data_IF_577929870679
#
_entry.id   IF_577929870679
#
_cell.length_a   1.000
_cell.length_b   1.000
_cell.length_c   1.000
_cell.angle_alpha   90.00
_cell.angle_beta   90.00
_cell.angle_gamma   90.00
#
_symmetry.space_group_name_H-M   'P 1'
#
loop_
_entity.id
_entity.type
_entity.pdbx_description
1 polymer ?
#
# COMPACT_ATOMS: atom_id res chain seq x y z
N UNK A 1 8.23 -78.26 61.39
CA UNK A 1 7.49 -76.79 62.03
C UNK A 1 8.68 -75.66 61.67
N UNK A 2 7.93 -74.33 61.84
CA UNK A 2 8.42 -73.23 61.81
C UNK A 2 10.23 -72.53 61.61
N UNK A 3 9.81 -72.05 60.89
CA UNK A 3 10.29 -70.41 60.98
C UNK A 3 11.00 -70.02 61.30
N UNK A 4 12.20 -69.02 61.31
CA UNK A 4 11.71 -68.15 60.21
C UNK A 4 12.88 -66.62 59.94
N UNK A 5 12.69 -66.07 59.39
CA UNK A 5 13.20 -64.42 58.92
C UNK A 5 14.49 -64.22 58.33
N UNK A 6 14.85 -63.54 57.38
CA UNK A 6 14.65 -62.29 57.17
C UNK A 6 14.66 -61.29 55.83
N UNK A 7 13.95 -60.33 55.78
CA UNK A 7 14.12 -59.56 54.68
C UNK A 7 14.84 -59.37 53.62
N UNK A 8 15.14 -59.32 52.25
CA UNK A 8 14.88 -58.36 51.69
C UNK A 8 14.32 -57.73 50.22
N UNK A 9 14.09 -56.52 50.11
CA UNK A 9 13.44 -56.11 48.58
C UNK A 9 14.57 -55.90 47.47
N UNK A 10 14.76 -56.66 46.65
CA UNK A 10 15.44 -56.02 45.27
C UNK A 10 14.88 -54.79 44.12
N UNK A 11 15.15 -53.48 44.04
CA UNK A 11 15.47 -53.01 43.43
C UNK A 11 13.94 -52.55 41.93
N UNK A 12 14.02 -51.17 41.75
CA UNK A 12 13.45 -50.45 40.91
C UNK A 12 14.14 -51.04 39.06
N UNK A 13 13.01 -51.37 38.04
CA UNK A 13 13.55 -51.42 36.32
C UNK A 13 14.35 -50.41 36.12
N UNK A 14 16.21 -51.19 35.63
CA UNK A 14 16.37 -50.34 34.55
C UNK A 14 16.27 -51.12 33.22
N UNK A 15 15.94 -50.18 32.06
CA UNK A 15 16.20 -50.78 30.89
C UNK A 15 15.75 -49.51 29.82
N UNK A 16 16.53 -48.98 28.74
CA UNK A 16 16.24 -48.16 28.33
C UNK A 16 15.05 -48.91 26.81
N UNK A 17 14.07 -49.36 26.33
CA UNK A 17 13.48 -49.13 25.38
C UNK A 17 13.07 -48.55 24.16
N UNK A 18 14.35 -48.61 23.42
CA UNK A 18 14.20 -47.07 21.58
C UNK A 18 13.69 -47.66 21.11
N UNK A 19 12.34 -46.88 20.96
CA UNK A 19 11.21 -46.70 20.01
C UNK A 19 11.80 -45.72 19.11
N UNK A 20 12.32 -46.88 17.92
CA UNK A 20 13.08 -45.40 16.53
C UNK A 20 11.62 -45.85 16.13
N UNK A 21 11.53 -44.22 15.67
CA UNK A 21 10.06 -43.73 14.73
C UNK A 21 10.98 -44.01 13.11
N UNK A 22 9.69 -45.14 12.76
CA UNK A 22 10.37 -45.28 11.59
C UNK A 22 9.55 -43.79 10.02
N UNK A 23 10.53 -43.26 9.80
CA UNK A 23 10.35 -41.95 9.32
C UNK A 23 9.70 -43.19 7.54
N UNK A 24 8.97 -42.49 7.32
CA UNK A 24 8.61 -42.65 5.93
C UNK A 24 9.23 -42.51 4.94
N UNK A 25 9.55 -42.88 3.86
CA UNK A 25 10.51 -42.37 3.16
C UNK A 25 10.05 -41.22 1.81
N UNK A 26 9.07 -41.00 1.64
CA UNK A 26 8.52 -40.41 0.79
C UNK A 26 7.92 -38.98 1.19
N UNK A 27 7.68 -38.47 2.32
CA UNK A 27 7.96 -37.09 2.40
C UNK A 27 9.03 -36.31 1.59
N UNK A 28 9.02 -35.91 0.74
CA UNK A 28 9.14 -34.63 -0.24
C UNK A 28 9.10 -33.29 0.45
N UNK A 29 10.06 -32.72 1.75
CA UNK A 29 9.35 -31.50 2.43
C UNK A 29 10.01 -30.48 1.72
N UNK A 30 8.84 -30.08 0.75
CA UNK A 30 8.76 -28.78 0.06
C UNK A 30 9.02 -27.25 0.89
N UNK A 31 10.73 -26.99 1.11
CA UNK A 31 10.75 -25.90 2.12
C UNK A 31 10.03 -24.49 0.95
N UNK A 32 9.35 -24.42 1.56
CA UNK A 32 8.57 -23.30 1.34
C UNK A 32 9.37 -22.03 1.14
N UNK A 33 10.37 -21.45 0.28
CA UNK A 33 11.44 -20.75 0.76
C UNK A 33 10.65 -19.12 0.38
N UNK A 34 9.76 -18.59 -0.50
CA UNK A 34 9.32 -17.73 -0.84
C UNK A 34 9.41 -16.86 0.06
N UNK A 35 9.68 -15.58 0.45
CA UNK A 35 8.98 -14.20 1.57
C UNK A 35 7.44 -14.12 0.83
N UNK A 36 6.49 -14.45 2.14
CA UNK A 36 5.75 -13.84 2.23
C UNK A 36 5.28 -12.64 1.45
N UNK A 37 4.22 -11.86 0.61
CA UNK A 37 3.94 -10.86 0.26
C UNK A 37 3.26 -10.13 1.27
N UNK A 38 3.99 -8.55 1.21
CA UNK A 38 3.29 -7.82 2.66
C UNK A 38 3.04 -6.97 1.14
N UNK A 39 1.78 -6.05 1.47
CA UNK A 39 1.09 -5.16 1.56
C UNK A 39 0.63 -3.93 2.39
N UNK A 40 1.08 -2.91 3.08
CA UNK A 40 1.09 -1.91 3.68
C UNK A 40 -0.02 -1.03 3.31
N UNK A 41 -1.33 -0.44 3.95
CA UNK A 41 -2.66 0.53 4.40
C UNK A 41 -1.98 1.33 5.27
N UNK A 42 -1.69 2.68 4.88
CA UNK A 42 -1.19 3.62 6.60
C UNK A 42 -2.48 4.78 5.92
N UNK A 43 -3.28 4.24 6.84
CA UNK A 43 -4.65 5.34 6.95
C UNK A 43 -4.31 6.70 7.97
N UNK A 44 -4.43 8.10 7.66
CA UNK A 44 -4.42 9.31 8.28
C UNK A 44 -5.68 9.19 9.08
N UNK A 45 -5.62 9.48 10.67
CA UNK A 45 -6.87 8.72 11.74
C UNK A 45 -7.43 10.12 12.32
N UNK A 46 -7.07 11.15 11.33
CA UNK A 46 -8.00 12.77 12.14
C UNK A 46 -9.02 12.98 11.64
N UNK A 47 -9.23 14.05 12.05
CA UNK A 47 -10.85 14.53 12.48
C UNK A 47 -11.39 14.63 10.85
N UNK A 48 -10.78 15.36 9.65
CA UNK A 48 -11.09 15.44 8.54
C UNK A 48 -11.46 14.55 7.83
N UNK A 49 -12.38 13.40 7.32
CA UNK A 49 -11.93 12.07 6.35
C UNK A 49 -11.38 10.92 6.47
N UNK A 50 -11.02 10.82 7.96
CA UNK A 50 -10.39 9.65 8.39
C UNK A 50 -11.39 8.59 7.58
N UNK A 51 -12.68 8.64 8.02
CA UNK A 51 -13.50 7.44 7.62
C UNK A 51 -13.64 7.28 6.32
N UNK A 52 -13.62 8.17 5.62
CA UNK A 52 -13.73 8.00 4.31
C UNK A 52 -12.13 7.60 3.57
N UNK A 53 -11.19 7.51 4.43
CA UNK A 53 -9.81 7.25 3.97
C UNK A 53 -9.51 5.94 4.60
N UNK A 54 -10.27 5.33 6.26
CA UNK A 54 -10.32 3.90 6.15
C UNK A 54 -11.00 3.53 5.01
N UNK A 55 -12.46 3.59 4.67
CA UNK A 55 -12.97 3.10 4.07
C UNK A 55 -12.48 2.52 2.83
N UNK A 56 -11.38 3.24 2.20
CA UNK A 56 -11.16 3.21 1.11
C UNK A 56 -9.49 2.52 1.17
N UNK A 57 -8.70 2.19 2.40
CA UNK A 57 -8.15 1.24 2.59
C UNK A 57 -8.50 0.64 2.77
N UNK A 58 -9.96 -0.45 3.60
CA UNK A 58 -10.54 -1.34 3.74
C UNK A 58 -10.78 -1.85 2.27
N UNK A 59 -11.34 -1.42 1.47
CA UNK A 59 -11.27 -1.58 0.02
C UNK A 59 -10.05 -1.89 -0.74
N UNK A 60 -9.01 -1.32 -0.66
CA UNK A 60 -7.64 -1.88 -1.30
C UNK A 60 -7.61 -2.97 -1.10
N UNK A 61 -7.45 -3.28 0.41
CA UNK A 61 -7.38 -4.59 1.31
C UNK A 61 -8.01 -5.88 0.38
N UNK A 62 -9.67 -5.28 0.97
CA UNK A 62 -10.23 -6.53 -0.07
C UNK A 62 -9.74 -7.12 -1.36
N UNK A 63 -10.15 -6.01 -2.26
CA UNK A 63 -8.86 -6.50 -3.54
C UNK A 63 -7.93 -6.70 -3.56
N UNK A 64 -6.96 -6.58 -2.82
CA UNK A 64 -5.40 -7.60 -3.14
C UNK A 64 -5.64 -8.37 -2.80
N UNK A 65 -6.45 -9.15 -1.93
CA UNK A 65 -7.02 -10.45 -0.86
C UNK A 65 -7.21 -10.91 -2.21
N UNK A 66 -8.59 -10.81 -2.65
CA UNK A 66 -8.95 -11.20 -3.69
C UNK A 66 -7.69 -11.67 -4.94
N UNK A 67 -7.28 -10.44 -5.36
CA UNK A 67 -5.72 -10.91 -5.74
C UNK A 67 -4.64 -11.69 -5.91
N UNK A 68 -4.28 -11.96 -4.30
CA UNK A 68 -3.22 -12.32 -3.67
C UNK A 68 -3.95 -13.21 -2.10
N UNK A 69 -4.21 -14.17 -2.63
CA UNK A 69 -5.06 -15.12 -1.67
C UNK A 69 -3.95 -15.74 -0.55
N UNK A 70 -2.47 -15.61 -0.80
CA UNK A 70 -1.52 -15.80 0.44
C UNK A 70 -1.03 -14.83 0.82
N UNK A 71 -0.84 -13.21 0.82
CA UNK A 71 -0.30 -12.43 1.06
C UNK A 71 -0.62 -11.96 2.43
N UNK A 72 0.29 -11.11 2.96
CA UNK A 72 -0.46 -10.29 4.42
C UNK A 72 -0.46 -8.73 3.97
N UNK A 73 -1.50 -8.62 4.47
CA UNK A 73 -2.10 -6.86 4.50
C UNK A 73 -2.01 -6.65 6.23
N UNK A 74 -1.45 -5.22 6.24
CA UNK A 74 -1.70 -4.63 7.62
C UNK A 74 -1.97 -3.35 7.12
N UNK A 75 -2.77 -3.04 8.12
CA UNK A 75 -3.28 -1.85 8.12
C UNK A 75 -2.97 -0.92 9.70
N UNK A 76 -2.44 0.36 9.13
CA UNK A 76 -2.18 1.27 10.38
C UNK A 76 -2.61 2.66 10.45
N UNK A 77 -3.00 3.25 11.43
CA UNK A 77 -3.75 4.60 11.57
C UNK A 77 -2.47 5.14 12.12
N UNK A 78 -2.09 6.47 11.90
CA UNK A 78 -1.28 7.59 11.89
C UNK A 78 -1.74 8.99 12.35
N UNK A 79 -1.87 9.50 13.26
CA UNK A 79 -2.47 11.02 13.26
C UNK A 79 -1.14 11.98 14.15
N UNK A 80 -0.37 11.36 14.28
CA UNK A 80 0.88 12.85 14.51
C UNK A 80 2.23 12.10 13.76
N UNK A 81 3.65 12.71 14.39
CA UNK A 81 4.70 12.74 13.50
C UNK A 81 5.30 11.62 14.34
N UNK A 82 5.21 11.15 15.88
CA UNK A 82 5.48 10.14 16.93
C UNK A 82 4.72 9.36 16.28
N UNK A 83 3.82 8.92 15.95
CA UNK A 83 2.72 7.23 15.74
C UNK A 83 3.50 7.48 14.29
N UNK A 84 3.43 8.15 13.45
CA UNK A 84 4.09 7.96 11.77
C UNK A 84 5.66 7.57 11.71
N UNK A 85 6.20 7.97 12.98
CA UNK A 85 7.49 7.30 12.68
C UNK A 85 7.77 5.74 12.90
N UNK A 86 6.63 5.72 14.39
CA UNK A 86 6.84 4.42 15.40
C UNK A 86 6.26 3.42 14.06
N UNK A 87 5.34 3.73 13.10
CA UNK A 87 4.59 2.91 12.15
C UNK A 87 5.69 2.73 11.04
N UNK A 88 6.37 3.71 11.11
CA UNK A 88 7.61 3.26 9.78
C UNK A 88 8.20 2.35 10.42
N UNK A 89 9.17 2.60 11.62
CA UNK A 89 10.32 1.73 12.10
C UNK A 89 9.62 0.06 12.28
N UNK A 90 7.82 0.10 12.49
CA UNK A 90 7.64 -1.52 12.92
C UNK A 90 7.51 -1.89 11.24
N UNK A 91 7.00 -1.47 10.40
CA UNK A 91 6.94 -1.95 8.66
C UNK A 91 8.86 -2.04 8.84
N UNK A 92 9.49 -1.34 8.83
CA UNK A 92 11.26 -1.13 8.84
C UNK A 92 11.48 -2.72 9.05
N UNK A 93 10.96 -3.14 10.47
CA UNK A 93 11.44 -4.07 11.53
C UNK A 93 11.12 -5.47 10.58
N UNK A 94 9.65 -5.19 10.31
CA UNK A 94 9.03 -6.22 9.81
C UNK A 94 9.88 -6.85 8.38
N UNK A 95 10.06 -6.07 7.69
CA UNK A 95 11.01 -6.12 6.00
C UNK A 95 12.43 -6.93 6.60
N UNK A 96 12.89 -6.44 7.46
CA UNK A 96 13.94 -7.13 7.78
C UNK A 96 14.04 -8.40 9.00
N UNK A 97 12.48 -9.18 8.84
CA UNK A 97 12.22 -10.45 9.73
C UNK A 97 12.93 -11.50 8.55
N UNK A 98 13.74 -12.83 9.26
CA UNK A 98 13.68 -13.89 8.39
C UNK A 98 13.38 -15.28 8.87
N UNK A 99 13.21 -16.44 8.38
CA UNK A 99 12.88 -17.22 8.79
C UNK A 99 13.88 -17.95 9.25
N UNK A 100 13.59 -18.98 10.04
CA UNK A 100 15.05 -19.65 10.98
C UNK A 100 15.97 -20.18 9.68
N UNK A 101 15.53 -20.48 8.46
CA UNK A 101 16.83 -20.72 7.51
C UNK A 101 17.58 -19.79 6.72
N UNK A 102 17.41 -18.17 7.56
CA UNK A 102 17.78 -17.16 6.85
C UNK A 102 17.06 -16.40 5.87
N UNK A 103 16.22 -16.94 4.96
CA UNK A 103 15.60 -16.38 4.21
C UNK A 103 14.71 -15.11 4.47
N UNK A 104 14.50 -14.16 3.79
CA UNK A 104 13.42 -13.23 4.36
C UNK A 104 11.85 -14.00 4.47
N UNK A 105 11.38 -13.42 5.78
CA UNK A 105 9.85 -13.63 6.13
C UNK A 105 9.17 -13.16 4.98
N UNK A 106 9.03 -11.73 4.89
CA UNK A 106 8.02 -10.80 4.01
C UNK A 106 8.83 -10.60 3.05
N UNK A 107 8.28 -9.70 1.78
CA UNK A 107 8.89 -9.16 0.47
C UNK A 107 7.20 -8.05 0.56
N UNK A 108 7.73 -6.67 0.42
CA UNK A 108 7.12 -5.59 0.53
C UNK A 108 7.09 -5.38 -0.47
N UNK A 109 5.61 -5.23 -1.20
CA UNK A 109 5.03 -5.67 -2.79
C UNK A 109 4.34 -3.71 -2.68
N UNK A 110 3.37 -3.23 -2.11
CA UNK A 110 2.53 -2.11 -2.62
C UNK A 110 2.13 -1.34 -0.68
N UNK A 111 2.67 0.01 -0.52
CA UNK A 111 2.46 0.60 0.41
C UNK A 111 1.57 1.66 0.18
N UNK A 112 0.08 2.07 0.12
CA UNK A 112 -1.12 2.62 0.14
C UNK A 112 -0.92 3.68 1.30
N UNK A 113 -0.47 5.10 0.81
CA UNK A 113 -0.74 6.20 1.76
C UNK A 113 -1.98 6.51 1.45
N UNK A 114 -2.84 6.84 2.83
CA UNK A 114 -4.46 7.70 2.83
C UNK A 114 -4.36 8.65 3.32
N UNK A 115 -5.07 10.10 3.05
CA UNK A 115 -3.94 11.00 3.96
C UNK A 115 -4.80 12.50 2.47
N UNK A 116 -4.39 13.39 3.78
CA UNK A 116 -4.38 15.05 3.09
C UNK A 116 -2.77 15.65 2.81
N UNK A 117 -2.69 16.15 1.99
CA UNK A 117 -1.18 16.50 1.38
C UNK A 117 -1.42 18.00 0.45
N UNK A 118 0.10 18.62 0.73
CA UNK A 118 0.43 19.16 -0.98
C UNK A 118 1.44 18.89 -1.56
N UNK A 119 1.86 19.25 -2.16
CA UNK A 119 2.95 19.27 -3.07
C UNK A 119 4.15 18.98 -2.01
N UNK A 120 4.63 19.51 -1.12
CA UNK A 120 5.46 19.77 -0.20
C UNK A 120 5.42 18.77 1.29
N UNK A 121 4.56 18.09 1.81
CA UNK A 121 4.35 17.78 3.04
C UNK A 121 2.80 16.73 2.99
N UNK A 122 2.59 15.81 3.85
CA UNK A 122 1.38 14.75 4.18
C UNK A 122 0.73 15.76 5.44
N UNK A 123 -0.39 16.58 5.67
CA UNK A 123 -1.14 16.67 6.80
C UNK A 123 -1.33 15.93 7.75
N UNK A 124 -0.84 16.31 8.85
CA UNK A 124 -1.34 15.39 10.70
C UNK A 124 -2.53 16.37 10.90
N UNK A 125 -3.15 15.69 12.07
CA UNK A 125 -3.67 16.14 12.71
C UNK A 125 -3.11 17.34 13.68
N UNK A 126 -3.45 18.65 14.26
CA UNK A 126 -2.81 19.70 14.74
C UNK A 126 -2.60 20.32 14.19
N UNK A 127 -2.62 21.86 14.45
CA UNK A 127 -1.65 23.06 13.95
C UNK A 127 0.10 22.13 13.99
N UNK A 128 0.47 22.64 13.09
CA UNK A 128 1.98 22.37 12.46
C UNK A 128 2.31 21.58 12.31
N UNK A 129 2.37 20.10 13.06
CA UNK A 129 2.92 19.15 12.91
C UNK A 129 2.34 18.32 10.99
N UNK A 130 3.24 18.19 10.50
CA UNK A 130 3.43 17.73 9.04
C UNK A 130 4.65 16.48 8.28
N UNK A 131 4.26 15.62 7.55
CA UNK A 131 4.98 14.61 7.17
C UNK A 131 6.39 16.10 6.21
N UNK A 132 7.26 16.09 6.35
CA UNK A 132 8.00 16.80 5.29
C UNK A 132 9.00 16.27 5.10
N UNK A 133 9.54 16.63 3.48
CA UNK A 133 10.09 16.31 2.58
C UNK A 133 11.81 16.06 3.16
N UNK A 134 12.44 17.01 4.34
CA UNK A 134 13.34 16.84 4.97
C UNK A 134 13.16 15.67 6.34
N UNK A 135 11.81 15.72 6.68
CA UNK A 135 11.40 14.16 7.31
C UNK A 135 11.70 12.79 6.62
N UNK A 136 11.06 12.83 5.33
CA UNK A 136 11.19 11.43 4.69
C UNK A 136 12.84 10.97 4.14
N UNK A 137 14.03 12.29 4.61
CA UNK A 137 14.94 11.71 3.94
C UNK A 137 15.64 10.81 5.41
N UNK A 138 14.97 11.66 6.28
CA UNK A 138 16.07 10.33 7.84
C UNK A 138 14.82 9.47 8.07
N UNK A 139 13.99 8.74 6.79
CA UNK A 139 13.18 7.75 6.99
C UNK A 139 14.15 6.09 7.20
N UNK A 140 13.63 5.55 7.86
CA UNK A 140 14.74 3.75 7.21
C UNK A 140 14.09 3.48 6.20
N UNK A 141 15.24 2.82 5.65
CA UNK A 141 15.19 2.41 4.12
C UNK A 141 14.30 0.87 3.85
N UNK A 142 12.77 0.77 3.66
CA UNK A 142 12.53 -0.56 3.44
C UNK A 142 12.79 -1.31 2.97
N UNK A 143 13.04 -3.23 2.97
CA UNK A 143 13.17 -3.46 1.93
C UNK A 143 12.10 -3.97 0.79
N UNK A 144 12.06 -2.87 -0.14
CA UNK A 144 11.09 -3.39 -1.05
C UNK A 144 11.10 -4.61 -2.09
N UNK A 145 10.25 -5.26 -2.29
CA UNK A 145 10.40 -6.81 -3.83
C UNK A 145 10.96 -5.54 -5.05
N UNK A 146 11.83 -6.20 -5.72
CA UNK A 146 12.44 -5.80 -6.41
C UNK A 146 12.24 -5.57 -7.83
N UNK A 147 11.17 -6.00 -7.94
CA UNK A 147 10.34 -5.62 -8.96
C UNK A 147 9.31 -5.26 -9.46
N UNK A 148 8.66 -5.29 -7.87
CA UNK A 148 7.34 -4.43 -7.62
C UNK A 148 6.74 -4.07 -6.68
N UNK A 149 7.77 -3.75 -5.76
CA UNK A 149 7.64 -2.55 -4.47
C UNK A 149 7.52 -1.30 -4.97
N UNK A 150 6.53 -0.23 -4.61
CA UNK A 150 5.53 0.49 -5.12
C UNK A 150 4.84 1.76 -3.74
N UNK A 151 5.35 2.72 -3.82
CA UNK A 151 4.49 3.52 -2.74
C UNK A 151 3.39 4.39 -3.98
N UNK A 152 2.12 4.87 -3.06
CA UNK A 152 1.24 4.85 -3.80
C UNK A 152 0.16 6.04 -2.84
N UNK A 153 0.55 6.81 -3.37
CA UNK A 153 -0.50 8.35 -2.74
C UNK A 153 -1.82 8.11 -2.95
N UNK A 154 -2.48 7.42 -2.00
CA UNK A 154 -3.89 8.07 -2.24
C UNK A 154 -4.18 9.79 -1.68
N UNK A 155 -3.40 10.39 -1.80
CA UNK A 155 -3.83 12.06 -0.96
C UNK A 155 -3.38 12.87 -1.82
N UNK A 156 -4.22 14.05 -1.50
CA UNK A 156 -4.51 15.50 -2.86
C UNK A 156 -2.44 15.82 -2.68
N UNK A 157 -2.38 16.38 -4.06
CA UNK A 157 -1.69 17.10 -4.11
C UNK A 157 0.21 16.49 -4.18
N UNK A 158 0.10 15.54 -3.59
CA UNK A 158 1.99 14.79 -3.38
C UNK A 158 2.36 14.27 -4.69
N UNK A 159 2.11 14.63 -5.80
CA UNK A 159 2.42 14.44 -7.05
C UNK A 159 1.93 15.40 -8.14
N UNK A 160 1.02 16.02 -8.04
CA UNK A 160 0.49 16.62 -9.00
C UNK A 160 0.83 17.19 -10.23
N UNK A 161 0.49 17.03 -11.28
CA UNK A 161 1.00 17.73 -12.56
C UNK A 161 0.95 19.25 -12.16
N UNK A 162 -0.19 19.95 -12.12
CA UNK A 162 -0.06 21.58 -12.17
C UNK A 162 0.09 22.28 -10.66
N UNK A 163 0.71 21.72 -9.79
CA UNK A 163 1.29 22.42 -8.86
C UNK A 163 3.26 22.89 -9.10
N UNK A 164 3.55 22.29 -10.38
CA UNK A 164 4.35 22.86 -11.02
C UNK A 164 4.70 23.09 -12.16
N UNK A 165 4.55 24.64 -12.25
CA UNK A 165 4.31 25.38 -13.32
C UNK A 165 5.72 25.24 -14.54
N UNK A 166 6.73 24.83 -13.67
CA UNK A 166 8.00 24.51 -15.07
C UNK A 166 7.87 22.89 -14.51
N UNK A 167 8.00 22.75 -16.30
CA UNK A 167 7.69 20.78 -16.45
C UNK A 167 9.08 20.14 -15.96
N UNK A 168 10.03 21.16 -15.73
CA UNK A 168 11.06 20.42 -15.07
C UNK A 168 11.77 20.95 -13.81
N UNK A 169 10.90 21.18 -13.31
CA UNK A 169 10.57 21.55 -11.58
C UNK A 169 9.59 20.17 -11.54
N UNK A 170 10.79 19.25 -10.68
CA UNK A 170 9.91 18.14 -10.25
C UNK A 170 9.32 17.42 -8.67
N UNK A 171 10.16 18.88 -8.12
CA UNK A 171 9.77 18.68 -6.60
C UNK A 171 8.93 18.26 -5.65
N UNK A 172 8.47 17.11 -5.33
CA UNK A 172 7.15 16.75 -4.78
C UNK A 172 7.31 15.69 -3.39
N UNK A 173 6.44 15.72 -2.48
CA UNK A 173 6.82 14.79 -1.72
C UNK A 173 6.89 13.36 -1.86
N UNK A 174 6.03 12.82 -3.00
CA UNK A 174 6.01 11.33 -3.66
C UNK A 174 7.45 11.34 -4.35
N UNK A 175 8.11 12.51 -5.05
CA UNK A 175 9.40 12.29 -5.45
C UNK A 175 10.14 11.91 -4.73
N UNK A 176 10.30 12.48 -3.37
CA UNK A 176 11.48 12.78 -2.94
C UNK A 176 11.38 10.72 -1.82
N UNK A 177 10.01 10.81 -1.50
CA UNK A 177 9.59 8.78 -0.95
C UNK A 177 10.52 8.11 -2.40
N UNK A 178 9.89 8.24 -3.51
CA UNK A 178 10.35 7.51 -4.69
C UNK A 178 12.18 7.55 -4.39
N UNK A 179 13.05 8.60 -4.55
CA UNK A 179 14.49 9.12 -4.26
C UNK A 179 15.00 7.97 -3.56
N UNK A 180 14.62 8.22 -1.81
CA UNK A 180 15.21 7.93 -0.59
C UNK A 180 14.97 6.49 -0.94
N UNK A 181 13.36 6.38 -1.00
CA UNK A 181 13.35 4.82 -0.50
C UNK A 181 13.82 4.39 -1.72
N UNK A 182 14.04 4.56 -3.09
CA UNK A 182 14.63 3.63 -4.33
C UNK A 182 13.76 2.67 -4.57
N UNK A 183 12.49 3.30 -5.13
CA UNK A 183 10.87 2.72 -5.44
C UNK A 183 10.04 3.95 -6.28
N UNK A 184 9.39 2.60 -6.50
CA UNK A 184 8.88 3.08 -7.85
C UNK A 184 7.26 3.65 -6.64
N UNK A 185 7.21 4.98 -7.51
CA UNK A 185 6.11 6.01 -6.00
C UNK A 185 5.07 6.62 -7.30
N UNK A 186 3.49 6.10 -7.51
CA UNK A 186 2.51 6.80 -8.02
C UNK A 186 1.90 8.31 -7.30
N UNK A 187 2.58 9.08 -7.45
CA UNK A 187 2.52 10.29 -6.53
C UNK A 187 1.40 11.19 -6.39
N UNK A 188 0.07 10.66 -6.75
CA UNK A 188 -1.32 11.26 -7.02
C UNK A 188 -2.29 9.99 -7.23
N UNK A 189 -2.46 8.99 -6.91
CA UNK A 189 -4.00 8.05 -7.23
C UNK A 189 -4.43 8.85 -6.93
N UNK A 190 -5.92 9.10 -7.95
CA UNK A 190 -7.19 9.01 -7.54
C UNK A 190 -7.60 7.91 -6.62
N UNK A 191 -8.30 8.38 -5.58
CA UNK A 191 -8.88 7.42 -4.63
C UNK A 191 -9.55 6.30 -5.63
N UNK A 192 -10.40 4.98 -4.94
CA UNK A 192 -11.37 3.85 -5.79
C UNK A 192 -12.55 4.21 -5.96
N UNK A 193 -13.51 4.93 -5.01
CA UNK A 193 -14.94 4.97 -4.83
C UNK A 193 -16.04 5.68 -5.29
N UNK A 194 -16.46 7.10 -5.12
CA UNK A 194 -16.90 8.14 -5.44
C UNK A 194 -17.04 7.70 -7.04
N UNK A 195 -16.59 7.35 -7.57
CA UNK A 195 -16.31 6.51 -9.50
C UNK A 195 -17.44 6.10 -9.81
N UNK A 196 -18.12 6.70 -10.16
CA UNK A 196 -20.52 6.79 -9.94
C UNK A 196 -20.75 5.97 -11.19
N UNK A 197 -20.13 4.89 -11.34
CA UNK A 197 -20.74 3.59 -12.38
C UNK A 197 -20.48 2.35 -12.07
N UNK A 198 -21.41 1.27 -11.83
CA UNK A 198 -21.22 -0.10 -11.37
C UNK A 198 -20.43 -0.92 -11.69
N UNK A 199 -19.57 -0.38 -12.70
CA UNK A 199 -18.25 -1.23 -13.24
C UNK A 199 -17.09 -0.31 -13.55
N UNK A 200 -16.01 -1.18 -13.34
CA UNK A 200 -14.28 -0.45 -13.43
C UNK A 200 -14.91 0.18 -14.15
N UNK A 201 -15.25 0.12 -15.38
CA UNK A 201 -15.37 1.13 -16.83
C UNK A 201 -15.33 2.55 -16.98
N UNK A 202 -16.72 2.45 -15.76
CA UNK A 202 -17.36 4.03 -15.65
C UNK A 202 -16.20 4.99 -15.02
N UNK A 203 -15.37 4.25 -13.81
CA UNK A 203 -14.77 4.65 -12.91
C UNK A 203 -13.12 5.81 -13.82
N UNK A 204 -13.28 5.59 -15.45
CA UNK A 204 -12.32 6.59 -15.74
C UNK A 204 -12.67 8.19 -16.24
N UNK A 205 -14.20 8.29 -15.78
CA UNK A 205 -14.67 9.73 -16.35
C UNK A 205 -15.30 10.17 -14.88
N UNK A 206 -15.24 11.45 -14.67
CA UNK A 206 -15.27 12.00 -13.80
C UNK A 206 -17.17 12.83 -14.06
N UNK A 207 -18.15 11.87 -13.25
CA UNK A 207 -19.81 12.47 -13.22
C UNK A 207 -20.37 13.71 -12.38
N UNK A 208 -20.15 15.02 -13.32
CA UNK A 208 -21.18 16.08 -12.50
C UNK A 208 -21.97 16.18 -11.56
N UNK A 209 -23.31 14.85 -12.07
CA UNK A 209 -24.57 14.87 -11.79
C UNK A 209 -24.74 14.24 -10.38
N UNK A 210 -23.81 13.58 -9.62
CA UNK A 210 -23.65 12.68 -8.67
C UNK A 210 -22.76 12.94 -7.16
N UNK A 211 -22.53 14.14 -7.91
CA UNK A 211 -21.93 15.32 -6.53
C UNK A 211 -22.24 15.13 -5.22
N UNK A 212 -23.54 14.89 -5.02
CA UNK A 212 -24.10 15.24 -3.40
C UNK A 212 -25.22 13.75 -3.13
N UNK A 213 -24.44 12.89 -3.63
CA UNK A 213 -25.40 11.47 -3.31
C UNK A 213 -25.18 10.68 -1.97
N UNK A 214 -25.40 11.55 -1.13
CA UNK A 214 -24.94 11.14 0.47
C UNK A 214 -25.38 10.23 1.11
N UNK A 215 -26.21 9.23 0.60
CA UNK A 215 -26.88 7.98 1.06
C UNK A 215 -26.32 6.60 0.51
N UNK A 216 -24.95 6.37 0.86
CA UNK A 216 -25.13 4.85 0.60
C UNK A 216 -24.92 4.00 2.09
N UNK A 217 -25.24 2.80 2.28
CA UNK A 217 -25.77 2.54 3.61
C UNK A 217 -24.72 1.78 3.75
N UNK A 218 -24.36 1.15 5.31
CA UNK A 218 -23.25 0.24 5.79
C UNK A 218 -23.37 -0.95 5.69
N UNK A 219 -24.41 -1.93 4.93
CA UNK A 219 -24.59 -3.61 5.08
C UNK A 219 -24.65 -3.85 3.79
N UNK A 220 -24.63 -3.33 2.39
CA UNK A 220 -25.14 -3.75 1.79
C UNK A 220 -24.00 -3.11 0.00
N UNK A 221 -23.66 -4.02 -0.54
CA UNK A 221 -22.32 -3.82 -1.39
C UNK A 221 -22.87 -2.44 -2.54
N UNK A 222 -22.33 -1.47 -1.99
CA UNK A 222 -22.13 0.16 -2.92
C UNK A 222 -21.27 0.51 -2.54
N UNK A 223 -20.01 0.98 -3.07
CA UNK A 223 -18.88 2.17 -2.20
C UNK A 223 -18.70 3.16 -2.87
N UNK A 224 -18.74 4.14 -2.01
CA UNK A 224 -18.46 5.67 -2.46
C UNK A 224 -17.49 6.51 -1.81
N UNK A 225 -16.43 6.60 -2.31
CA UNK A 225 -15.38 7.89 -2.06
C UNK A 225 -14.70 8.37 -2.94
N UNK A 226 -14.43 9.56 -3.52
CA UNK A 226 -13.47 9.84 -5.14
C UNK A 226 -12.99 11.53 -4.76
N UNK A 227 -11.99 11.89 -5.22
CA UNK A 227 -11.85 12.74 -6.00
C UNK A 227 -11.19 12.57 -7.35
N UNK A 228 -12.19 12.73 -7.96
CA UNK A 228 -12.00 12.26 -9.77
C UNK A 228 -11.46 13.80 -10.16
N UNK A 229 -10.46 13.46 -10.75
CA UNK A 229 -9.38 14.85 -11.33
C UNK A 229 -10.31 15.19 -12.86
N UNK A 230 -11.33 15.63 -13.30
CA UNK A 230 -11.73 16.46 -14.59
C UNK A 230 -10.04 17.47 -14.67
N UNK A 231 -9.48 17.07 -15.14
CA UNK A 231 -8.78 18.07 -16.07
C UNK A 231 -9.03 19.44 -16.39
N UNK A 232 -9.57 20.50 -15.03
CA UNK A 232 -10.01 21.39 -15.42
C UNK A 232 -9.53 22.87 -16.02
N UNK A 233 -9.33 24.09 -15.50
CA UNK A 233 -8.63 24.82 -16.16
C UNK A 233 -7.12 24.99 -15.71
N UNK A 234 -6.65 24.68 -15.27
CA UNK A 234 -5.02 24.52 -14.56
C UNK A 234 -4.38 23.53 -15.92
N UNK A 235 -5.03 22.23 -15.79
CA UNK A 235 -4.37 20.96 -16.13
C UNK A 235 -4.86 21.17 -18.17
N UNK A 236 -5.99 22.02 -17.93
CA UNK A 236 -6.01 22.41 -19.92
C UNK A 236 -5.06 23.88 -20.76
N UNK A 237 -4.59 24.44 -19.00
CA UNK A 237 -4.20 25.70 -18.74
C UNK A 237 -2.78 25.41 -19.76
N UNK A 238 -2.24 24.31 -18.47
CA UNK A 238 -0.78 23.75 -19.24
C UNK A 238 -0.17 22.57 -19.86
N UNK A 239 -1.44 22.02 -20.09
CA UNK A 239 -1.15 20.24 -21.14
C UNK A 239 -2.32 20.34 -22.21
N UNK A 240 -3.07 21.27 -22.21
CA UNK A 240 -3.75 21.09 -24.17
C UNK A 240 -2.78 21.25 -25.05
N UNK A 241 -2.00 21.75 -24.95
CA UNK A 241 -0.73 21.23 -26.17
C UNK A 241 0.28 20.14 -26.01
N UNK A 242 -0.13 19.08 -25.01
CA UNK A 242 0.46 17.87 -24.97
C UNK A 242 -0.37 17.03 -25.50
N UNK A 243 0.08 16.38 -26.80
CA UNK A 243 -0.45 15.30 -27.53
C UNK A 243 -1.24 14.20 -26.60
N UNK A 244 -0.70 13.85 -25.31
CA UNK A 244 -1.35 12.70 -24.79
C UNK A 244 -2.40 13.30 -24.38
N UNK A 245 -2.39 14.49 -23.54
CA UNK A 245 -4.36 15.55 -23.48
C UNK A 245 -4.67 15.58 -24.65
N UNK A 246 -4.72 15.34 -25.58
CA UNK A 246 -5.78 15.64 -26.67
C UNK A 246 -6.37 14.41 -27.54
N UNK A 247 -5.75 13.32 -27.00
CA UNK A 247 -6.73 12.31 -26.78
C UNK A 247 -7.65 11.99 -25.83
N UNK A 248 -7.50 12.67 -25.05
CA UNK A 248 -8.83 12.17 -23.74
C UNK A 248 -10.27 12.50 -24.03
N UNK A 249 -10.51 11.86 -23.92
CA UNK A 249 -12.67 12.23 -23.79
C UNK A 249 -12.40 13.28 -22.71
N UNK A 250 -13.80 13.94 -23.17
CA UNK A 250 -14.36 15.10 -22.08
C UNK A 250 -14.80 14.29 -20.76
N UNK A 251 -14.35 14.74 -19.28
CA UNK A 251 -14.31 14.28 -17.93
C UNK A 251 -13.50 12.70 -17.96
N UNK A 252 -12.95 12.33 -19.27
CA UNK A 252 -11.65 11.57 -19.07
C UNK A 252 -10.33 11.88 -17.67
N UNK A 253 -10.19 10.98 -17.01
CA UNK A 253 -9.30 11.33 -16.03
C UNK A 253 -7.44 11.02 -16.51
N UNK A 254 -6.66 12.49 -15.92
CA UNK A 254 -5.73 12.63 -16.29
C UNK A 254 -4.72 11.87 -15.27
N UNK A 255 -3.35 10.86 -15.87
CA UNK A 255 -2.88 10.15 -15.49
C UNK A 255 -2.25 10.41 -13.97
N UNK A 256 -1.37 9.42 -13.34
CA UNK A 256 -0.78 9.84 -12.11
C UNK A 256 -0.14 10.21 -12.41
N UNK A 257 1.13 10.88 -11.94
CA UNK A 257 2.72 11.40 -12.42
C UNK A 257 3.38 9.89 -11.38
N UNK A 258 3.80 9.27 -12.01
CA UNK A 258 4.69 8.29 -11.31
C UNK A 258 6.16 8.63 -11.59
N UNK A 259 6.85 8.47 -10.42
CA UNK A 259 8.52 8.20 -9.94
C UNK A 259 9.10 7.40 -9.74
N UNK A 260 10.11 7.13 -10.54
CA UNK A 260 11.28 5.75 -10.79
C UNK A 260 12.72 6.14 -10.20
N UNK A 261 13.09 6.34 -8.73
CA UNK A 261 14.11 6.38 -7.92
C UNK A 261 14.62 8.12 -7.81
N UNK A 262 12.94 8.86 -7.99
CA UNK A 262 13.32 10.44 -8.48
C UNK A 262 12.96 11.09 -9.05
N UNK A 263 13.02 10.45 -10.46
CA UNK A 263 12.86 10.78 -11.59
C UNK A 263 11.50 10.27 -12.66
N UNK A 264 11.03 11.45 -12.91
CA UNK A 264 9.40 11.46 -13.73
C UNK A 264 9.53 9.97 -14.91
N UNK A 265 8.65 9.50 -14.27
CA UNK A 265 8.28 8.30 -16.00
C UNK A 265 7.24 9.64 -16.23
N UNK A 266 7.48 9.78 -18.03
CA UNK A 266 6.82 10.78 -18.87
C UNK A 266 6.34 10.14 -19.52
N UNK A 267 5.92 8.70 -19.66
CA UNK A 267 5.10 7.86 -20.51
C UNK A 267 4.13 7.94 -19.77
N UNK A 268 3.22 8.25 -20.62
CA UNK A 268 1.89 8.55 -19.59
C UNK A 268 0.84 7.48 -20.76
N UNK A 269 0.96 7.24 -21.60
CA UNK A 269 0.34 6.46 -22.47
C UNK A 269 -1.14 6.73 -22.51
N UNK A 270 -1.75 7.22 -22.71
CA UNK A 270 -3.11 7.98 -23.03
C UNK A 270 -3.93 7.44 -24.09
N UNK A 271 -5.30 6.70 -23.97
CA UNK A 271 -6.02 6.39 -25.02
C UNK A 271 -7.67 7.05 -24.93
N UNK A 272 -8.20 7.11 -25.60
CA UNK A 272 -9.71 7.99 -25.97
C UNK A 272 -10.39 7.04 -24.95
N UNK A 273 -11.08 7.26 -24.07
CA UNK A 273 -12.18 6.46 -23.64
C UNK A 273 -11.30 5.20 -22.98
N UNK A 274 -10.20 5.01 -22.50
CA UNK A 274 -9.69 3.96 -22.03
C UNK A 274 -9.15 4.04 -20.35
N UNK A 275 -9.46 3.25 -19.31
CA UNK A 275 -8.44 3.64 -18.39
C UNK A 275 -6.99 3.51 -18.69
N UNK A 276 -6.27 4.49 -17.46
CA UNK A 276 -4.84 4.05 -17.99
C UNK A 276 -3.78 3.23 -17.19
N UNK A 277 -3.25 2.51 -17.75
CA UNK A 277 -2.42 1.48 -17.42
C UNK A 277 -2.13 1.22 -16.15
N UNK A 278 -1.49 2.54 -15.47
CA UNK A 278 -0.82 2.71 -14.70
C UNK A 278 -1.42 2.52 -12.89
N UNK A 279 -2.60 3.63 -13.60
CA UNK A 279 -3.67 3.80 -12.85
C UNK A 279 -4.81 2.89 -12.25
N UNK A 280 -4.91 1.97 -13.55
CA UNK A 280 -6.12 0.31 -13.32
C UNK A 280 -5.16 -0.43 -12.62
N UNK A 281 -3.46 -0.81 -12.49
CA UNK A 281 -3.17 -1.19 -11.76
C UNK A 281 -3.26 -1.45 -10.12
N UNK A 282 -2.93 -0.14 -10.01
CA UNK A 282 -2.85 0.80 -8.85
C UNK A 282 -4.28 0.88 -7.88
N UNK A 283 -5.20 1.26 -8.66
CA UNK A 283 -6.64 0.72 -7.71
C UNK A 283 -7.18 -0.67 -7.06
#
# INVERSE_FOLDING_TARGET
MTKGKTNDKPNKKSSAGVTKKSQEPNVKTVKITRAKRLDIMLVYGGEDGYKEMQKAADFKSKRLQEKHKTHEIKTYVYTNIKSFKQIWTEIYKLTQMKTSSGSALYSLHEMHLFGHSSNKMLYLVGKGENITISMVIELEKLDWHKKEGCIIFHSCRSGRYEDNTDKKNTNCIAREFSKCQKVITVGQMVYATFNTGDELKDWRKRNKQLSNKLKVDLLGFDSLVLWGYKSERKVKKYYSKDPEYSLLEDWQIWPARMFISGEINLARICYKGVYNNTDEKYI
#
